data_IF_568810858940
#
_entry.id   IF_568810858940
#
_cell.length_a   1.000
_cell.length_b   1.000
_cell.length_c   1.000
_cell.angle_alpha   90.00
_cell.angle_beta   90.00
_cell.angle_gamma   90.00
#
_symmetry.space_group_name_H-M   'P 1'
#
loop_
_entity.id
_entity.type
_entity.pdbx_description
1 polymer ?
#
# COMPACT_ATOMS: atom_id res chain seq x y z
N UNK A 1 5.13 -19.91 69.75
CA UNK A 1 5.40 -19.05 68.47
C UNK A 1 5.56 -18.11 67.83
N UNK A 2 7.09 -17.47 68.24
CA UNK A 2 7.52 -18.02 67.18
C UNK A 2 8.15 -18.45 65.90
N UNK A 3 8.46 -17.88 65.23
CA UNK A 3 9.99 -16.79 64.66
C UNK A 3 9.71 -17.12 63.01
N UNK A 4 10.03 -15.86 62.30
CA UNK A 4 10.92 -14.84 63.04
C UNK A 4 10.84 -13.70 62.25
N UNK A 5 11.04 -12.68 62.62
CA UNK A 5 11.52 -11.05 61.43
C UNK A 5 13.23 -11.07 61.92
N UNK A 6 13.82 -11.44 61.20
CA UNK A 6 15.28 -10.29 61.43
C UNK A 6 16.03 -11.28 60.35
N UNK A 7 16.75 -10.32 58.88
CA UNK A 7 17.24 -9.83 58.34
C UNK A 7 16.91 -8.89 57.44
N UNK A 8 17.47 -7.42 58.06
CA UNK A 8 18.38 -7.07 58.33
C UNK A 8 19.73 -6.34 57.80
N UNK A 9 19.72 -4.82 57.52
CA UNK A 9 21.15 -4.44 57.33
C UNK A 9 21.75 -5.05 55.75
N UNK A 10 21.57 -4.88 54.51
CA UNK A 10 21.99 -4.35 53.24
C UNK A 10 21.53 -3.70 52.66
N UNK A 11 20.81 -2.72 53.00
CA UNK A 11 20.09 -1.20 51.80
C UNK A 11 20.63 -0.53 52.38
N UNK A 12 22.49 -0.08 52.53
CA UNK A 12 22.63 1.34 52.74
C UNK A 12 24.01 0.82 51.81
N UNK A 13 24.60 2.14 51.44
CA UNK A 13 25.94 1.85 50.48
C UNK A 13 26.18 0.76 49.72
N UNK A 14 26.60 1.89 48.74
CA UNK A 14 27.12 1.58 47.24
C UNK A 14 26.77 2.39 46.49
N UNK A 15 26.71 4.05 46.55
CA UNK A 15 26.74 4.87 45.29
C UNK A 15 27.94 5.45 44.79
N UNK A 16 28.58 4.56 43.12
CA UNK A 16 29.41 4.65 43.20
C UNK A 16 29.59 6.70 42.44
N UNK A 17 31.01 7.12 43.26
CA UNK A 17 31.04 8.50 43.10
C UNK A 17 32.15 8.83 41.76
N UNK A 18 31.75 9.34 40.91
CA UNK A 18 32.02 9.30 39.39
C UNK A 18 32.64 10.77 39.72
N UNK A 19 33.30 10.96 39.88
CA UNK A 19 34.36 12.14 39.88
C UNK A 19 34.65 12.46 37.79
N UNK A 20 33.83 14.39 37.88
CA UNK A 20 34.67 14.63 36.70
C UNK A 20 36.23 14.29 36.47
N UNK A 21 36.83 14.54 34.68
CA UNK A 21 38.29 14.39 34.39
C UNK A 21 38.96 13.13 34.59
N UNK A 22 38.95 12.61 33.72
CA UNK A 22 39.37 11.01 33.21
C UNK A 22 38.82 10.80 31.60
N UNK A 23 38.99 11.63 30.52
CA UNK A 23 39.26 10.94 29.21
C UNK A 23 39.98 12.17 28.12
N UNK A 24 41.04 12.06 28.41
CA UNK A 24 42.10 13.03 27.16
C UNK A 24 43.09 11.45 26.49
N UNK A 25 42.42 11.30 25.39
CA UNK A 25 43.26 9.64 24.87
C UNK A 25 42.66 9.17 23.44
N UNK A 26 43.36 9.93 22.33
CA UNK A 26 43.07 9.44 21.49
C UNK A 26 41.76 8.72 20.61
N UNK A 27 41.27 9.23 19.97
CA UNK A 27 41.23 9.21 18.22
C UNK A 27 41.11 8.67 17.55
N UNK A 28 40.70 7.48 17.41
CA UNK A 28 40.80 6.37 16.19
C UNK A 28 39.25 6.02 16.00
N UNK A 29 38.56 7.15 16.32
CA UNK A 29 37.17 7.20 15.20
C UNK A 29 36.90 7.18 13.80
N UNK A 30 36.63 6.10 13.06
CA UNK A 30 36.96 6.17 11.42
C UNK A 30 35.66 7.08 11.39
N UNK A 31 35.96 8.48 11.15
CA UNK A 31 35.40 9.30 10.64
C UNK A 31 34.54 9.18 9.09
N UNK A 32 33.69 7.66 8.96
CA UNK A 32 32.84 7.76 7.62
C UNK A 32 32.34 9.49 7.73
N UNK A 33 32.96 10.64 7.42
CA UNK A 33 31.86 11.68 7.29
C UNK A 33 30.49 11.42 5.96
N UNK A 34 29.64 11.96 6.21
CA UNK A 34 28.25 11.66 4.88
C UNK A 34 29.42 12.37 3.83
N UNK A 35 29.37 11.54 2.87
CA UNK A 35 29.96 11.65 1.55
C UNK A 35 28.90 12.46 1.16
N UNK A 36 29.02 13.44 0.06
CA UNK A 36 28.60 14.41 -0.32
C UNK A 36 27.97 14.18 -1.54
N UNK A 37 26.33 13.74 -1.14
CA UNK A 37 25.67 13.54 -1.90
C UNK A 37 25.69 14.85 -2.97
N UNK A 38 25.84 14.78 -4.27
CA UNK A 38 26.29 15.79 -5.66
C UNK A 38 25.06 16.63 -5.36
N UNK A 39 24.54 17.93 -5.36
CA UNK A 39 23.78 18.78 -5.66
C UNK A 39 22.90 18.49 -6.73
N UNK A 40 22.95 17.94 -7.56
CA UNK A 40 22.61 18.34 -9.44
C UNK A 40 21.71 17.08 -9.30
N UNK A 41 20.48 16.66 -8.11
CA UNK A 41 19.80 16.04 -8.50
C UNK A 41 18.25 16.46 -7.04
N UNK A 42 17.90 17.90 -7.46
CA UNK A 42 16.54 17.95 -6.20
C UNK A 42 15.14 18.61 -6.86
N UNK A 43 14.67 18.17 -7.96
CA UNK A 43 13.59 18.73 -9.31
C UNK A 43 12.56 17.65 -8.95
N UNK A 44 12.53 16.89 -7.60
CA UNK A 44 11.33 15.89 -7.72
C UNK A 44 10.30 16.71 -7.20
N UNK A 45 9.47 17.11 -8.03
CA UNK A 45 7.96 17.46 -7.67
C UNK A 45 7.23 16.47 -7.41
N UNK A 46 7.43 15.46 -8.11
CA UNK A 46 6.48 13.98 -7.69
C UNK A 46 7.00 12.99 -6.68
N UNK A 47 6.49 12.77 -5.71
CA UNK A 47 6.72 11.57 -4.81
C UNK A 47 6.29 10.11 -5.54
N UNK A 48 6.70 9.71 -6.33
CA UNK A 48 6.13 8.31 -7.00
C UNK A 48 5.52 6.86 -6.06
N UNK A 49 4.79 6.76 -5.66
CA UNK A 49 4.21 5.94 -4.15
C UNK A 49 3.76 4.52 -5.29
N UNK A 50 4.59 3.55 -5.09
CA UNK A 50 4.00 2.22 -5.88
C UNK A 50 3.31 1.72 -4.15
N UNK A 51 2.13 0.96 -4.56
CA UNK A 51 1.67 0.37 -3.89
C UNK A 51 2.26 -1.05 -2.79
N UNK A 52 3.25 -1.74 -3.90
CA UNK A 52 4.33 -2.43 -3.22
C UNK A 52 5.72 -1.90 -2.49
N UNK A 53 5.10 -0.93 -1.49
CA UNK A 53 6.49 -0.24 -1.18
C UNK A 53 7.94 -1.19 0.16
N UNK A 54 6.99 -2.18 0.48
CA UNK A 54 7.79 -3.30 1.20
C UNK A 54 7.80 -4.32 0.29
N UNK A 55 7.21 -5.04 -0.67
CA UNK A 55 8.04 -6.00 -1.63
C UNK A 55 6.66 -6.36 -2.74
N UNK A 56 7.86 -6.21 -3.86
CA UNK A 56 7.46 -6.27 -5.08
C UNK A 56 6.09 -8.19 -5.16
N UNK A 57 5.92 -8.46 -4.72
CA UNK A 57 5.26 -9.92 -4.60
C UNK A 57 3.73 -9.34 -4.12
N UNK A 58 3.74 -8.65 -2.98
CA UNK A 58 2.28 -8.12 -2.02
C UNK A 58 1.50 -8.03 -3.45
N UNK A 59 -0.11 -8.42 -3.48
CA UNK A 59 -1.00 -8.14 -4.51
C UNK A 59 -1.28 -6.49 -4.20
N UNK A 60 -1.38 -5.74 -5.26
CA UNK A 60 -0.81 -4.51 -5.51
C UNK A 60 -2.16 -4.12 -6.75
N UNK A 61 -2.25 -2.86 -6.98
CA UNK A 61 -3.37 -2.39 -7.97
C UNK A 61 -2.62 -2.54 -9.53
N UNK A 62 -1.21 -2.78 -9.86
CA UNK A 62 -0.93 -3.53 -10.78
C UNK A 62 -1.02 -5.09 -11.13
N UNK A 63 -0.76 -5.71 -9.92
CA UNK A 63 -1.40 -7.15 -10.09
C UNK A 63 -3.21 -7.50 -10.13
N UNK A 64 -3.69 -6.41 -9.77
CA UNK A 64 -5.15 -6.64 -10.10
C UNK A 64 -5.48 -6.48 -11.47
N UNK A 65 -4.52 -4.81 -11.90
CA UNK A 65 -5.37 -4.77 -13.26
C UNK A 65 -4.71 -5.68 -14.34
N UNK A 66 -3.38 -6.66 -13.97
CA UNK A 66 -2.83 -7.73 -14.91
C UNK A 66 -3.81 -8.68 -14.81
N UNK A 67 -4.42 -9.17 -13.38
CA UNK A 67 -5.31 -10.08 -13.20
C UNK A 67 -6.55 -9.61 -14.17
N UNK A 68 -6.97 -8.21 -14.30
CA UNK A 68 -8.14 -7.83 -15.29
C UNK A 68 -7.57 -8.50 -16.64
N UNK A 69 -5.92 -7.97 -17.42
CA UNK A 69 -5.55 -8.69 -18.15
C UNK A 69 -5.53 -9.94 -18.96
N UNK A 70 -5.27 -10.83 -17.49
CA UNK A 70 -5.60 -12.10 -17.83
C UNK A 70 -7.12 -12.87 -17.82
N UNK A 71 -8.21 -12.04 -16.86
CA UNK A 71 -8.96 -12.20 -17.27
C UNK A 71 -9.82 -11.88 -18.58
N UNK A 72 -9.84 -10.92 -19.49
CA UNK A 72 -9.61 -10.45 -20.76
C UNK A 72 -9.09 -11.15 -21.82
N UNK A 73 -8.48 -11.83 -21.42
CA UNK A 73 -7.06 -12.81 -22.19
C UNK A 73 -6.02 -11.77 -22.99
N UNK A 74 -4.76 -12.26 -22.62
CA UNK A 74 -3.66 -11.88 -23.37
C UNK A 74 -3.26 -10.98 -24.77
N UNK A 75 -4.22 -12.22 -25.18
CA UNK A 75 -4.07 -11.68 -26.64
C UNK A 75 -5.41 -11.03 -27.59
N UNK A 76 -6.06 -10.63 -26.75
CA UNK A 76 -7.17 -9.77 -27.28
C UNK A 76 -7.31 -8.43 -26.52
N UNK A 77 -5.98 -8.26 -25.00
CA UNK A 77 -5.77 -7.22 -24.76
C UNK A 77 -5.20 -6.66 -25.73
N UNK A 78 -3.87 -6.79 -25.83
CA UNK A 78 -2.86 -6.96 -27.26
C UNK A 78 -3.39 -6.37 -28.35
N UNK A 79 -4.73 -6.68 -28.73
CA UNK A 79 -5.36 -6.26 -30.27
C UNK A 79 -6.39 -5.17 -30.17
N UNK A 80 -7.00 -5.21 -28.82
CA UNK A 80 -8.42 -3.84 -28.22
C UNK A 80 -7.00 -2.50 -27.97
N UNK A 81 -5.69 -2.59 -27.22
CA UNK A 81 -5.06 -1.75 -26.24
C UNK A 81 -4.10 -1.58 -27.07
N UNK A 82 -3.57 0.03 -27.31
CA UNK A 82 -2.34 0.12 -27.66
C UNK A 82 -1.46 -0.02 -26.63
N UNK A 83 0.24 -0.37 -26.96
CA UNK A 83 0.83 -0.56 -25.82
C UNK A 83 1.21 0.89 -24.93
N UNK A 84 1.39 1.77 -25.57
CA UNK A 84 1.00 3.08 -24.98
C UNK A 84 0.03 3.43 -23.53
N UNK A 85 -1.21 2.78 -23.64
CA UNK A 85 -2.19 3.01 -23.19
C UNK A 85 -2.49 2.15 -22.07
N UNK A 86 -1.50 0.83 -22.35
CA UNK A 86 -1.09 0.19 -21.33
C UNK A 86 0.03 0.54 -20.21
N UNK A 87 0.72 0.75 -21.10
CA UNK A 87 1.94 1.69 -19.87
C UNK A 87 1.51 2.66 -19.43
N UNK A 88 0.48 3.47 -19.76
CA UNK A 88 -0.25 4.86 -19.19
C UNK A 88 -1.12 4.17 -17.93
N UNK A 89 -1.96 2.83 -18.41
CA UNK A 89 -2.67 2.10 -17.52
C UNK A 89 -1.27 1.78 -15.95
N UNK A 90 -0.86 1.30 -15.98
CA UNK A 90 0.10 0.64 -15.63
C UNK A 90 0.61 1.87 -14.21
N UNK A 91 1.32 3.15 -15.15
CA UNK A 91 1.50 4.30 -14.33
C UNK A 91 0.09 5.02 -13.69
N UNK A 92 -1.18 4.90 -14.36
CA UNK A 92 -2.27 5.55 -13.64
C UNK A 92 -2.48 4.71 -12.40
N UNK A 93 -2.43 3.11 -12.90
CA UNK A 93 -2.65 2.58 -11.34
C UNK A 93 -2.08 2.16 -10.41
N UNK A 94 -1.03 1.66 -10.33
CA UNK A 94 0.24 2.05 -9.45
C UNK A 94 0.64 3.06 -8.44
N UNK A 95 1.78 3.65 -9.58
CA UNK A 95 2.05 5.30 -8.68
C UNK A 95 1.15 6.17 -8.56
N UNK A 96 0.60 6.50 -9.46
CA UNK A 96 -0.07 7.78 -9.10
C UNK A 96 -1.41 7.97 -8.02
N UNK A 97 -2.09 6.67 -8.51
CA UNK A 97 -3.60 6.12 -7.31
C UNK A 97 -2.56 5.67 -6.17
N UNK A 98 -1.53 5.07 -6.20
CA UNK A 98 -0.60 5.35 -4.62
C UNK A 98 -0.28 6.23 -4.22
N UNK A 99 0.06 7.84 -4.74
CA UNK A 99 0.07 8.99 -4.75
C UNK A 99 -0.82 9.17 -4.37
N UNK A 100 -2.25 9.29 -4.84
CA UNK A 100 -3.34 9.69 -4.27
C UNK A 100 -3.49 9.54 -3.04
N UNK A 101 -3.54 7.79 -2.79
CA UNK A 101 -3.75 7.29 -1.35
C UNK A 101 -2.71 7.60 -0.48
N UNK A 102 -1.54 7.82 -0.79
CA UNK A 102 -0.34 7.73 0.80
C UNK A 102 -0.37 9.08 0.73
N UNK A 103 -0.86 10.19 -0.27
CA UNK A 103 -0.79 11.86 0.61
C UNK A 103 -2.28 11.89 1.52
N UNK A 104 -3.43 11.15 1.31
CA UNK A 104 -4.73 11.64 2.30
C UNK A 104 -4.51 10.58 3.35
N UNK A 105 -4.22 9.37 2.98
CA UNK A 105 -4.97 7.79 3.97
C UNK A 105 -3.86 7.47 4.85
N UNK A 106 -2.41 8.08 4.72
CA UNK A 106 -0.99 7.37 5.39
C UNK A 106 -0.36 8.68 5.13
N UNK A 107 -0.66 10.22 5.98
CA UNK A 107 0.19 11.38 5.68
C UNK A 107 1.45 10.85 7.11
N UNK A 108 1.41 9.85 8.01
CA UNK A 108 2.67 9.35 9.16
C UNK A 108 3.80 8.62 8.04
N UNK A 109 3.78 8.39 6.62
CA UNK A 109 4.47 7.63 5.92
C UNK A 109 5.38 9.05 4.64
N UNK A 110 5.07 10.24 5.41
CA UNK A 110 5.66 11.51 4.85
C UNK A 110 6.91 11.63 5.01
N UNK A 111 7.72 10.92 5.81
CA UNK A 111 9.05 11.32 6.69
C UNK A 111 10.15 11.53 6.01
N UNK A 112 10.39 11.20 4.84
CA UNK A 112 11.13 11.47 3.63
C UNK A 112 11.08 12.93 2.81
N UNK A 113 9.67 12.88 2.82
CA UNK A 113 9.17 14.42 2.40
C UNK A 113 9.79 15.38 3.24
N UNK A 114 9.21 15.16 4.84
CA UNK A 114 9.30 15.90 6.07
C UNK A 114 11.07 16.26 6.17
N UNK A 115 11.65 15.14 6.06
CA UNK A 115 13.70 15.77 5.88
C UNK A 115 13.94 16.32 4.52
N UNK A 116 13.56 16.00 3.87
CA UNK A 116 14.17 17.18 2.45
C UNK A 116 13.45 18.49 2.35
N UNK A 117 12.00 18.98 2.80
CA UNK A 117 11.67 20.26 3.04
C UNK A 117 12.87 20.79 4.11
N UNK A 118 12.82 19.94 5.06
CA UNK A 118 13.59 20.44 6.56
C UNK A 118 15.05 21.35 5.96
N UNK A 119 15.51 20.69 5.02
CA UNK A 119 16.66 21.26 4.45
C UNK A 119 16.90 21.73 3.35
N UNK A 120 16.06 22.18 2.70
CA UNK A 120 15.78 23.35 1.95
C UNK A 120 15.53 24.99 2.25
N UNK A 121 16.73 25.82 2.47
CA UNK A 121 16.30 27.37 2.56
C UNK A 121 15.52 27.71 1.62
N UNK A 122 14.49 28.39 1.70
CA UNK A 122 13.82 29.34 0.22
C UNK A 122 14.83 30.57 -0.02
N UNK A 123 15.49 29.92 -1.20
CA UNK A 123 15.90 31.21 -1.89
C UNK A 123 15.65 32.85 -2.04
N UNK A 124 14.47 32.88 -1.80
CA UNK A 124 13.96 34.24 -1.51
C UNK A 124 13.52 34.80 -0.40
N UNK A 125 14.57 35.53 -0.15
CA UNK A 125 14.48 36.06 1.27
C UNK A 125 13.25 36.35 2.33
N UNK A 126 12.07 36.81 1.97
CA UNK A 126 10.59 37.32 1.74
C UNK A 126 10.17 35.52 2.22
N UNK A 127 10.23 34.61 1.65
CA UNK A 127 9.78 33.22 1.82
C UNK A 127 10.28 32.39 3.33
N UNK A 128 11.52 32.81 3.87
CA UNK A 128 12.51 32.79 5.18
C UNK A 128 11.47 32.16 5.90
N UNK A 129 11.82 31.03 6.95
CA UNK A 129 11.02 31.02 8.48
C UNK A 129 11.13 32.44 9.12
N UNK A 130 10.24 32.86 9.44
CA UNK A 130 9.60 33.77 9.95
C UNK A 130 8.91 34.91 9.51
N UNK A 131 8.64 35.31 8.09
CA UNK A 131 8.03 36.10 7.74
C UNK A 131 6.72 35.83 7.00
N UNK A 132 6.12 37.81 7.34
CA UNK A 132 4.83 37.38 7.18
C UNK A 132 4.37 36.66 5.84
N UNK A 133 4.92 36.56 4.67
CA UNK A 133 4.47 36.20 3.42
C UNK A 133 4.77 34.43 3.53
N UNK A 134 5.53 33.62 4.44
CA UNK A 134 5.48 32.36 4.94
C UNK A 134 4.46 31.83 5.77
N UNK A 135 3.71 32.80 6.80
CA UNK A 135 2.87 32.50 7.47
C UNK A 135 1.52 32.41 6.76
N UNK A 136 1.63 33.58 5.74
CA UNK A 136 0.09 33.52 5.21
C UNK A 136 -0.13 32.44 4.16
N UNK A 137 0.84 31.84 3.56
CA UNK A 137 1.54 30.70 3.24
C UNK A 137 1.62 29.04 3.31
N UNK A 138 1.21 29.03 5.13
CA UNK A 138 1.35 28.04 6.08
C UNK A 138 2.49 26.83 5.97
N UNK A 139 3.85 27.77 5.31
CA UNK A 139 4.80 27.84 5.40
C UNK A 139 6.14 28.08 6.85
N UNK A 140 5.48 28.53 8.10
CA UNK A 140 5.23 28.67 9.26
C UNK A 140 5.25 27.22 10.07
N UNK A 141 6.08 26.19 10.32
CA UNK A 141 5.69 25.15 10.34
C UNK A 141 5.72 23.90 10.03
N UNK A 142 5.84 22.74 9.98
CA UNK A 142 5.09 21.23 8.99
C UNK A 142 3.89 21.38 8.77
N UNK A 143 3.38 22.63 8.33
CA UNK A 143 1.80 23.17 8.00
C UNK A 143 1.54 21.68 7.12
N UNK A 144 0.26 21.06 7.13
CA UNK A 144 -0.31 19.86 6.47
C UNK A 144 -0.61 20.67 5.04
N UNK A 145 -1.24 21.33 4.81
CA UNK A 145 -1.76 22.71 4.01
C UNK A 145 -0.26 22.30 2.65
N UNK A 146 1.20 22.94 3.47
CA UNK A 146 1.71 23.34 2.40
C UNK A 146 2.59 22.16 1.95
N UNK A 147 2.59 21.09 2.10
CA UNK A 147 3.11 19.43 2.04
C UNK A 147 1.78 19.05 0.59
N UNK A 148 0.04 19.29 1.20
CA UNK A 148 -0.28 19.32 0.05
C UNK A 148 -0.72 19.92 -0.82
N UNK A 149 -0.81 20.77 -1.06
CA UNK A 149 -0.73 22.04 -2.00
C UNK A 149 0.66 22.09 -3.18
N UNK A 150 1.67 21.43 -2.61
CA UNK A 150 2.80 21.36 -3.17
C UNK A 150 3.43 20.05 -3.89
N UNK A 151 3.42 19.01 -2.70
CA UNK A 151 3.51 17.58 -3.47
C UNK A 151 2.47 16.67 -3.56
N UNK A 152 1.03 16.87 -3.36
CA UNK A 152 0.18 15.91 -3.93
C UNK A 152 -0.86 16.10 -4.58
N UNK A 153 -1.09 17.95 -4.31
CA UNK A 153 -2.11 18.32 -6.07
C UNK A 153 -1.11 18.12 -7.22
N UNK A 154 -0.33 18.25 -7.33
CA UNK A 154 0.42 17.99 -8.95
C UNK A 154 0.79 16.45 -9.21
N UNK A 155 0.38 15.63 -8.15
CA UNK A 155 0.38 14.03 -8.31
C UNK A 155 -1.31 13.81 -8.50
N UNK A 156 -2.46 14.69 -8.00
CA UNK A 156 -3.44 14.38 -8.37
C UNK A 156 -4.12 14.77 -9.99
N UNK A 157 -3.29 16.38 -10.35
CA UNK A 157 -3.88 16.44 -11.61
C UNK A 157 -2.88 15.99 -12.42
N UNK A 158 -1.69 15.28 -12.34
CA UNK A 158 -1.49 13.64 -13.38
C UNK A 158 -1.99 12.97 -13.17
N UNK A 159 -2.97 12.59 -12.48
CA UNK A 159 -3.38 11.58 -12.23
C UNK A 159 -4.77 11.33 -13.13
N UNK A 160 -5.23 12.82 -13.02
CA UNK A 160 -6.21 13.26 -13.71
C UNK A 160 -6.09 13.01 -15.17
N UNK A 161 -4.91 13.76 -15.82
CA UNK A 161 -4.62 13.73 -17.22
C UNK A 161 -3.89 12.35 -17.88
N UNK A 162 -3.28 11.53 -16.90
CA UNK A 162 -3.39 10.45 -17.14
C UNK A 162 -4.18 9.72 -17.44
N UNK A 163 -5.84 9.94 -16.84
CA UNK A 163 -7.03 9.07 -16.81
C UNK A 163 -7.96 9.55 -17.87
N UNK A 164 -7.78 11.30 -18.37
CA UNK A 164 -8.38 11.75 -19.49
C UNK A 164 -7.72 11.57 -20.57
N UNK A 165 -6.59 10.95 -20.69
CA UNK A 165 -5.50 10.01 -21.91
C UNK A 165 -5.82 8.80 -22.10
N UNK A 166 -6.31 8.25 -21.17
CA UNK A 166 -6.60 6.80 -21.17
C UNK A 166 -8.47 6.50 -21.41
N UNK A 167 -8.88 7.40 -21.17
CA UNK A 167 -10.51 7.17 -21.20
C UNK A 167 -11.30 7.45 -20.07
N UNK A 168 -12.61 7.61 -20.34
CA UNK A 168 -13.47 8.53 -19.36
C UNK A 168 -13.57 7.26 -17.85
N UNK A 169 -13.58 5.82 -18.70
CA UNK A 169 -13.54 4.82 -17.51
C UNK A 169 -12.70 4.99 -16.41
N UNK A 170 -11.51 5.27 -16.89
CA UNK A 170 -10.33 5.95 -16.01
C UNK A 170 -10.00 7.58 -15.15
N UNK A 171 -11.30 7.91 -15.60
CA UNK A 171 -11.68 9.17 -15.13
C UNK A 171 -12.62 8.81 -13.95
N UNK A 172 -13.48 8.15 -14.14
CA UNK A 172 -14.39 7.65 -13.42
C UNK A 172 -13.28 6.74 -12.04
N UNK A 173 -12.97 6.09 -12.47
CA UNK A 173 -12.08 5.33 -11.58
C UNK A 173 -11.10 5.74 -10.70
N UNK A 174 -10.39 7.03 -11.25
CA UNK A 174 -10.15 7.59 -10.64
C UNK A 174 -10.73 8.84 -9.30
N UNK A 175 -11.35 9.14 -9.74
CA UNK A 175 -12.66 9.77 -8.92
C UNK A 175 -13.41 8.41 -7.38
N UNK A 176 -12.99 7.63 -8.03
CA UNK A 176 -13.49 6.36 -7.21
C UNK A 176 -12.20 6.48 -6.64
N UNK A 177 -10.97 6.17 -6.57
CA UNK A 177 -9.96 5.93 -5.67
C UNK A 177 -9.48 7.04 -5.02
N UNK A 178 -10.30 8.69 -5.71
CA UNK A 178 -9.95 9.78 -4.61
C UNK A 178 -10.97 9.71 -3.58
N UNK A 179 -12.42 9.45 -4.14
CA UNK A 179 -13.24 9.05 -2.82
C UNK A 179 -12.44 8.29 -1.52
N UNK A 180 -12.33 6.62 -2.58
CA UNK A 180 -11.99 6.40 -0.80
C UNK A 180 -10.34 6.79 -0.34
N UNK A 181 -9.77 7.23 -0.68
CA UNK A 181 -8.72 7.84 -0.23
C UNK A 181 -9.48 9.11 0.45
N UNK A 182 -10.26 9.95 0.36
CA UNK A 182 -11.03 10.93 1.29
C UNK A 182 -11.78 10.03 2.21
N UNK A 183 -12.19 8.71 2.22
CA UNK A 183 -13.42 8.32 3.28
C UNK A 183 -11.92 7.61 4.25
N UNK A 184 -10.80 7.35 3.57
CA UNK A 184 -9.91 6.88 4.33
C UNK A 184 -9.33 7.83 5.18
N UNK A 185 -9.27 9.02 4.60
CA UNK A 185 -8.84 10.52 5.84
C UNK A 185 -10.22 10.40 6.59
N UNK A 186 -10.78 10.72 6.38
CA UNK A 186 -12.24 10.54 6.96
C UNK A 186 -12.07 9.78 8.21
N UNK A 187 -12.12 8.37 8.11
CA UNK A 187 -12.07 7.31 8.62
C UNK A 187 -10.96 7.38 10.05
N UNK A 188 -9.92 8.02 9.99
CA UNK A 188 -9.15 8.21 11.15
C UNK A 188 -9.90 9.45 12.19
N UNK A 189 -10.69 10.27 12.14
CA UNK A 189 -11.65 11.03 12.29
C UNK A 189 -13.08 10.53 13.22
N UNK A 190 -13.25 9.53 12.13
CA UNK A 190 -15.25 9.32 12.52
C UNK A 190 -15.07 7.64 13.12
N UNK A 191 -14.04 6.78 12.48
CA UNK A 191 -13.80 5.53 12.79
C UNK A 191 -14.91 4.61 12.49
N UNK A 192 -16.06 5.07 11.06
CA UNK A 192 -16.77 3.80 11.03
C UNK A 192 -17.16 3.18 10.01
N UNK A 193 -15.74 2.92 9.52
CA UNK A 193 -15.25 2.04 8.52
C UNK A 193 -13.61 1.32 8.57
N UNK A 194 -13.38 0.02 8.62
CA UNK A 194 -11.42 -0.35 8.50
C UNK A 194 -10.69 0.27 7.43
N UNK A 195 -10.34 0.65 8.10
CA UNK A 195 -8.82 1.41 6.79
C UNK A 195 -8.68 0.26 5.52
N UNK A 196 -8.38 -1.08 6.26
CA UNK A 196 -8.23 -2.05 5.60
C UNK A 196 -9.13 -2.86 4.03
N UNK A 197 -10.47 -2.37 4.50
CA UNK A 197 -11.66 -2.82 3.70
C UNK A 197 -11.23 -1.36 2.35
N UNK A 198 -11.60 -0.19 3.00
CA UNK A 198 -11.19 0.91 1.51
C UNK A 198 -9.82 0.75 1.30
N UNK A 199 -8.63 0.46 1.95
CA UNK A 199 -7.66 -0.06 1.01
C UNK A 199 -7.81 -1.36 0.05
N UNK A 200 -8.09 -2.44 0.50
CA UNK A 200 -8.67 -3.18 -0.14
C UNK A 200 -9.64 -3.14 -1.93
N UNK A 201 -10.58 -2.10 -1.11
CA UNK A 201 -10.87 -1.62 -2.80
C UNK A 201 -10.00 -0.84 -3.58
N UNK A 202 -9.70 -0.20 -3.51
CA UNK A 202 -8.69 0.35 -3.51
C UNK A 202 -7.50 -0.04 -4.86
N UNK A 203 -7.16 -0.80 -4.00
CA UNK A 203 -6.10 -1.74 -4.40
C UNK A 203 -6.36 -3.10 -5.48
N UNK A 204 -7.50 -3.66 -5.32
CA UNK A 204 -8.51 -5.12 -5.82
C UNK A 204 -9.60 -4.40 -6.96
N UNK A 205 -10.52 -3.62 -5.87
CA UNK A 205 -11.78 -3.90 -6.90
C UNK A 205 -11.67 -2.38 -8.15
N UNK A 206 -11.24 -1.39 -7.88
CA UNK A 206 -11.09 0.04 -8.71
C UNK A 206 -9.89 -0.54 -10.19
N UNK A 207 -8.85 -1.18 -9.52
CA UNK A 207 -8.07 -1.26 -10.98
C UNK A 207 -8.75 -2.78 -11.96
N UNK A 208 -9.09 -3.63 -11.07
CA UNK A 208 -9.71 -4.74 -11.94
C UNK A 208 -11.03 -4.75 -12.84
N UNK A 209 -11.63 -3.62 -11.99
CA UNK A 209 -13.16 -3.27 -12.50
C UNK A 209 -12.82 -1.93 -13.84
N UNK A 210 -12.19 -1.49 -13.18
CA UNK A 210 -11.36 -0.08 -14.95
C UNK A 210 -10.89 -0.69 -15.64
N UNK A 211 -9.63 -2.03 -15.28
CA UNK A 211 -9.38 -3.07 -16.74
C UNK A 211 -10.32 -3.59 -17.17
N UNK A 212 -11.39 -4.32 -16.97
CA UNK A 212 -12.19 -5.23 -17.61
C UNK A 212 -12.85 -4.12 -18.52
N UNK A 213 -13.83 -2.74 -17.81
CA UNK A 213 -13.98 -1.84 -18.78
C UNK A 213 -13.63 -1.54 -20.14
N UNK A 214 -12.50 -1.13 -19.58
CA UNK A 214 -11.32 -0.61 -20.69
C UNK A 214 -11.05 -2.24 -21.62
N UNK A 215 -11.09 -3.06 -21.24
CA UNK A 215 -10.61 -4.42 -22.39
C UNK A 215 -12.03 -5.04 -23.16
N UNK A 216 -12.92 -4.19 -22.84
CA UNK A 216 -14.22 -4.26 -23.85
C UNK A 216 -14.81 -5.59 -22.77
N UNK A 217 -14.81 -6.13 -21.92
CA UNK A 217 -15.39 -7.18 -20.81
C UNK A 217 -16.47 -6.06 -20.40
N UNK A 218 -17.63 -6.72 -19.67
CA UNK A 218 -18.57 -6.46 -18.80
C UNK A 218 -18.14 -6.74 -17.57
N UNK A 219 -17.76 -5.83 -16.47
CA UNK A 219 -17.51 -5.67 -15.05
C UNK A 219 -18.28 -6.18 -14.41
N UNK A 220 -19.63 -6.11 -14.69
CA UNK A 220 -21.23 -6.85 -13.79
C UNK A 220 -21.57 -8.42 -14.22
N UNK A 221 -20.57 -8.59 -15.24
CA UNK A 221 -20.73 -9.93 -15.47
C UNK A 221 -20.87 -10.85 -13.89
N UNK A 222 -21.81 -11.41 -13.38
CA UNK A 222 -21.88 -12.35 -12.34
C UNK A 222 -20.48 -12.84 -11.67
N UNK A 223 -19.73 -13.44 -12.42
CA UNK A 223 -18.43 -13.97 -12.71
C UNK A 223 -17.28 -13.22 -12.17
N UNK A 224 -17.23 -12.71 -13.28
CA UNK A 224 -16.06 -11.10 -12.86
C UNK A 224 -16.51 -10.63 -11.85
N UNK A 225 -17.21 -10.11 -11.61
CA UNK A 225 -17.82 -9.61 -9.98
C UNK A 225 -17.69 -10.28 -9.00
N UNK A 226 -18.45 -11.42 -9.48
CA UNK A 226 -17.81 -11.96 -7.46
C UNK A 226 -16.60 -12.39 -7.55
N UNK A 227 -15.58 -12.63 -8.60
CA UNK A 227 -14.03 -12.49 -8.30
C UNK A 227 -13.23 -11.35 -7.61
N UNK A 228 -13.87 -10.44 -8.25
CA UNK A 228 -13.34 -9.32 -7.69
C UNK A 228 -13.70 -8.98 -6.44
N UNK A 229 -15.13 -9.25 -5.70
CA UNK A 229 -15.78 -8.88 -4.66
C UNK A 229 -14.74 -10.08 -3.50
N UNK A 230 -14.74 -11.45 -4.18
CA UNK A 230 -13.67 -12.08 -3.60
C UNK A 230 -12.50 -11.92 -3.02
N UNK A 231 -11.57 -11.72 -3.81
CA UNK A 231 -10.02 -10.95 -3.99
C UNK A 231 -10.29 -9.86 -2.80
N UNK A 232 -11.16 -8.84 -3.33
CA UNK A 232 -11.56 -8.00 -1.95
C UNK A 232 -11.18 -8.35 -0.66
N UNK A 233 -12.11 -9.70 -0.53
CA UNK A 233 -12.34 -9.64 0.48
C UNK A 233 -10.98 -10.39 1.65
N UNK A 234 -10.47 -11.08 0.59
CA UNK A 234 -8.63 -11.98 0.61
C UNK A 234 -8.30 -11.41 0.92
N UNK A 235 -7.98 -9.83 0.13
CA UNK A 235 -7.03 -8.84 0.33
C UNK A 235 -7.42 -8.39 1.71
N UNK A 236 -8.78 -8.01 2.07
CA UNK A 236 -8.61 -7.05 3.57
C UNK A 236 -8.49 -8.55 4.52
N UNK A 237 -9.41 -9.42 4.67
CA UNK A 237 -8.97 -10.41 5.55
C UNK A 237 -7.16 -10.96 6.04
N UNK A 238 -6.47 -10.44 4.96
CA UNK A 238 -5.51 -10.70 4.70
C UNK A 238 -4.34 -9.71 5.23
N UNK A 239 -4.36 -8.07 5.18
CA UNK A 239 -3.79 -7.08 5.90
C UNK A 239 -5.02 -7.06 7.07
N UNK A 240 -6.24 -7.38 7.63
CA UNK A 240 -6.73 -7.40 8.84
C UNK A 240 -5.99 -8.32 9.67
N UNK A 241 -5.85 -9.57 9.35
CA UNK A 241 -4.62 -10.59 9.93
C UNK A 241 -3.30 -9.91 10.20
N UNK A 242 -2.87 -8.84 9.24
CA UNK A 242 -1.54 -8.74 9.45
C UNK A 242 -1.33 -7.52 10.65
N UNK A 243 -2.56 -6.59 10.78
CA UNK A 243 -2.88 -5.03 11.46
C UNK A 243 -3.42 -5.87 12.87
N UNK A 244 -3.83 -6.72 12.82
CA UNK A 244 -4.24 -7.70 14.22
C UNK A 244 -4.20 -9.36 14.41
N UNK A 245 -2.77 -9.41 14.99
CA UNK A 245 -2.58 -10.63 15.11
C UNK A 245 -3.62 -11.55 16.04
N UNK A 246 -3.90 -12.57 15.68
CA UNK A 246 -4.50 -13.44 16.53
C UNK A 246 -6.70 -12.83 16.39
N UNK A 247 -6.66 -11.95 15.68
CA UNK A 247 -8.52 -11.68 15.33
C UNK A 247 -9.00 -13.07 14.66
N UNK A 248 -9.63 -13.66 15.13
CA UNK A 248 -10.36 -14.51 13.64
C UNK A 248 -11.13 -14.08 12.36
N UNK A 249 -11.35 -12.48 12.58
CA UNK A 249 -12.15 -11.92 11.90
C UNK A 249 -11.55 -11.96 10.11
N UNK A 250 -9.95 -11.53 9.97
CA UNK A 250 -9.15 -11.48 8.98
C UNK A 250 -8.93 -13.00 8.49
N UNK A 251 -8.70 -14.05 9.14
CA UNK A 251 -8.45 -15.62 8.98
C UNK A 251 -9.78 -15.60 8.13
N UNK A 252 -10.80 -15.56 8.56
CA UNK A 252 -12.46 -15.79 8.03
C UNK A 252 -12.97 -15.02 7.10
N UNK A 253 -12.29 -14.11 6.86
CA UNK A 253 -12.47 -13.60 5.57
C UNK A 253 -11.81 -13.78 4.26
N UNK A 254 -10.33 -14.15 4.76
CA UNK A 254 -9.13 -14.92 3.75
C UNK A 254 -9.85 -16.74 3.53
N UNK A 255 -10.50 -17.34 4.59
CA UNK A 255 -11.16 -18.68 4.41
C UNK A 255 -12.27 -18.57 3.57
N UNK A 256 -13.00 -17.37 3.96
CA UNK A 256 -14.59 -17.36 2.83
C UNK A 256 -14.51 -17.31 1.25
N UNK A 257 -13.54 -16.16 1.30
CA UNK A 257 -12.53 -15.90 0.18
C UNK A 257 -12.49 -16.55 -1.04
N UNK A 258 -11.59 -17.83 -0.31
CA UNK A 258 -10.79 -19.07 -0.80
C UNK A 258 -11.53 -19.93 -1.30
N UNK A 259 -12.91 -20.26 -0.06
CA UNK A 259 -13.71 -21.30 -0.52
C UNK A 259 -14.53 -20.89 -1.63
N UNK A 260 -15.14 -19.17 -1.72
CA UNK A 260 -15.98 -18.59 -2.92
C UNK A 260 -15.28 -19.12 -4.13
N UNK A 261 -14.07 -18.90 -4.17
CA UNK A 261 -13.01 -18.64 -5.27
C UNK A 261 -13.19 -19.97 -6.19
N UNK A 262 -12.57 -21.65 -5.07
CA UNK A 262 -13.25 -22.65 -5.44
C UNK A 262 -14.28 -22.78 -5.88
N UNK A 263 -15.30 -22.46 -5.21
CA UNK A 263 -16.45 -22.65 -5.54
C UNK A 263 -16.97 -22.04 -7.21
N UNK A 264 -16.84 -21.11 -7.39
CA UNK A 264 -16.36 -20.21 -8.39
C UNK A 264 -15.86 -20.98 -9.50
N UNK A 265 -14.43 -21.66 -9.19
CA UNK A 265 -14.22 -22.45 -10.46
C UNK A 265 -14.64 -24.25 -10.75
N UNK A 266 -15.52 -24.67 -9.47
CA UNK A 266 -16.35 -25.77 -9.72
C UNK A 266 -17.26 -25.71 -10.28
N UNK A 267 -18.02 -24.81 -9.98
CA UNK A 267 -19.20 -24.23 -11.48
C UNK A 267 -18.68 -23.70 -12.39
N UNK A 268 -17.69 -23.17 -13.04
CA UNK A 268 -16.82 -22.40 -13.64
C UNK A 268 -16.26 -23.70 -14.42
N UNK A 269 -15.96 -25.02 -14.37
CA UNK A 269 -15.42 -25.84 -14.77
C UNK A 269 -14.10 -25.74 -15.29
N UNK A 270 -13.32 -25.17 -14.42
CA UNK A 270 -11.83 -25.12 -14.53
C UNK A 270 -11.32 -26.03 -13.19
N UNK A 271 -11.02 -27.42 -13.82
CA UNK A 271 -10.44 -27.77 -12.24
C UNK A 271 -8.22 -27.83 -12.16
N UNK A 272 -8.11 -27.63 -13.65
CA UNK A 272 -6.87 -27.25 -13.57
C UNK A 272 -6.27 -26.31 -12.68
N UNK A 273 -6.72 -25.25 -12.75
CA UNK A 273 -6.42 -24.23 -11.87
C UNK A 273 -6.87 -24.36 -10.50
N UNK A 274 -8.42 -25.09 -9.95
CA UNK A 274 -8.19 -25.03 -8.96
C UNK A 274 -7.63 -26.08 -8.35
N UNK A 275 -6.78 -26.88 -8.69
CA UNK A 275 -5.68 -27.95 -8.39
C UNK A 275 -4.24 -26.73 -7.68
N UNK A 276 -4.32 -25.67 -8.92
CA UNK A 276 -3.08 -25.18 -8.35
C UNK A 276 -3.46 -24.02 -7.87
N UNK A 277 -4.23 -23.37 -7.29
CA UNK A 277 -4.92 -22.69 -6.04
C UNK A 277 -4.88 -23.18 -4.82
N UNK A 278 -5.30 -24.66 -5.12
CA UNK A 278 -5.51 -25.41 -3.56
C UNK A 278 -3.69 -25.46 -3.10
N UNK A 279 -2.85 -25.63 -3.88
CA UNK A 279 -1.15 -26.03 -3.52
C UNK A 279 -0.70 -24.55 -3.37
N UNK A 280 -1.18 -23.34 -3.82
CA UNK A 280 -0.94 -21.60 -3.57
C UNK A 280 -0.89 -21.84 -2.45
N UNK A 281 -2.68 -21.66 -1.93
CA UNK A 281 -3.29 -21.48 -0.76
C UNK A 281 -2.88 -22.49 0.56
N UNK A 282 -2.32 -23.63 0.35
CA UNK A 282 -1.63 -24.76 1.67
C UNK A 282 -0.68 -23.62 2.25
N UNK A 283 -0.02 -23.06 1.32
CA UNK A 283 1.23 -22.31 1.97
C UNK A 283 0.70 -21.25 3.34
N UNK A 284 -0.49 -20.69 3.07
CA UNK A 284 -1.36 -19.90 4.29
C UNK A 284 -1.81 -20.62 5.38
N UNK A 285 -2.35 -21.90 4.90
CA UNK A 285 -3.34 -22.63 6.31
C UNK A 285 -2.02 -23.45 6.90
N UNK A 286 -0.53 -24.25 6.38
CA UNK A 286 0.49 -24.17 7.38
C UNK A 286 1.29 -23.18 7.42
N UNK A 287 1.58 -21.94 7.51
CA UNK A 287 1.75 -20.85 7.96
C UNK A 287 1.07 -20.51 9.59
N UNK A 288 -0.28 -20.41 9.05
CA UNK A 288 -1.46 -20.19 10.11
C UNK A 288 -1.50 -21.25 11.21
N UNK A 289 -1.28 -22.72 10.74
CA UNK A 289 -0.81 -23.61 11.93
C UNK A 289 0.23 -23.80 12.34
N UNK A 290 1.57 -23.39 12.03
CA UNK A 290 2.73 -22.81 12.49
C UNK A 290 3.19 -21.87 13.01
N UNK A 291 1.57 -20.90 13.51
CA UNK A 291 1.76 -19.52 14.13
C UNK A 291 2.73 -18.83 13.51
N UNK A 292 2.93 -18.77 12.13
CA UNK A 292 4.23 -18.27 11.13
C UNK A 292 3.70 -17.09 10.66
N UNK A 293 4.33 -16.17 10.61
CA UNK A 293 3.86 -14.65 9.57
C UNK A 293 3.74 -14.44 8.28
N UNK A 294 2.79 -14.41 7.94
CA UNK A 294 2.04 -14.16 6.32
C UNK A 294 2.74 -13.38 5.62
N UNK A 295 3.62 -12.41 5.67
CA UNK A 295 4.47 -11.79 5.54
C UNK A 295 5.41 -12.64 4.02
N UNK A 296 5.57 -13.91 4.55
CA UNK A 296 6.18 -14.45 3.34
C UNK A 296 5.48 -15.11 2.47
N UNK A 297 4.59 -14.99 2.45
CA UNK A 297 2.78 -15.71 1.75
C UNK A 297 2.85 -15.18 0.59
N UNK A 298 3.19 -13.31 0.60
CA UNK A 298 2.41 -12.61 -0.12
C UNK A 298 2.43 -13.02 -1.54
N UNK A 299 3.56 -13.94 -1.98
CA UNK A 299 4.15 -13.73 -3.60
C UNK A 299 3.10 -15.36 -3.98
N UNK A 300 2.51 -16.08 -2.76
CA UNK A 300 2.13 -17.41 -2.94
C UNK A 300 -0.20 -16.81 -3.61
N UNK A 301 0.28 -15.61 -2.40
CA UNK A 301 -1.47 -15.14 -3.40
C UNK A 301 -1.47 -14.12 -4.41
N UNK A 302 -0.35 -13.70 -4.98
CA UNK A 302 -0.14 -12.39 -6.04
C UNK A 302 -0.33 -13.96 -7.02
N UNK A 303 0.44 -14.93 -6.74
CA UNK A 303 0.63 -15.85 -8.22
C UNK A 303 -1.56 -16.83 -7.78
N UNK A 304 -1.75 -16.87 -7.05
CA UNK A 304 -3.60 -17.04 -6.94
C UNK A 304 -4.60 -16.23 -7.35
N UNK A 305 -4.34 -15.12 -7.27
CA UNK A 305 -5.04 -13.66 -8.03
C UNK A 305 -4.62 -14.07 -9.51
N UNK A 306 -3.26 -14.10 -9.85
CA UNK A 306 -3.19 -14.36 -11.57
C UNK A 306 -3.86 -15.25 -12.40
N UNK A 307 -3.13 -16.74 -11.68
CA UNK A 307 -4.01 -18.12 -11.63
C UNK A 307 -5.74 -18.05 -12.16
N UNK A 308 -6.54 -17.71 -10.53
CA UNK A 308 -7.70 -17.88 -11.13
C UNK A 308 -8.20 -16.64 -11.48
N UNK A 309 -7.77 -15.49 -12.04
CA UNK A 309 -7.82 -14.72 -13.15
C UNK A 309 -7.42 -15.21 -14.79
N UNK A 310 -6.69 -15.77 -14.75
CA UNK A 310 -6.58 -16.52 -16.39
C UNK A 310 -7.65 -17.74 -15.85
N UNK A 311 -8.00 -17.99 -14.70
CA UNK A 311 -9.22 -19.60 -15.48
C UNK A 311 -10.28 -18.50 -16.10
N UNK A 312 -10.72 -17.38 -15.39
CA UNK A 312 -11.67 -16.94 -16.30
C UNK A 312 -11.43 -16.82 -17.84
N UNK A 313 -10.75 -16.45 -18.14
CA UNK A 313 -10.58 -16.82 -19.90
C UNK A 313 -10.70 -18.02 -20.75
N UNK A 314 -10.18 -19.45 -19.81
CA UNK A 314 -10.82 -20.43 -20.08
C UNK A 314 -11.95 -21.06 -19.50
N UNK A 315 -12.55 -20.52 -19.20
CA UNK A 315 -14.15 -20.81 -18.59
C UNK A 315 -14.94 -20.71 -19.82
N UNK A 316 -15.06 -21.38 -21.11
CA UNK A 316 -16.02 -21.32 -22.29
C UNK A 316 -17.12 -22.31 -22.01
N UNK A 317 -18.13 -21.62 -22.25
CA UNK A 317 -19.28 -22.02 -22.90
C UNK A 317 -19.56 -22.00 -24.21
#
# INVERSE_FOLDING_TARGET
>A
MTTSEEFGAAAAELRPKHTPDDVTGANAELELGPAPISATSSSALLDARFWPELSPWRVSAAWSLAAAALAAGIGDVGRTVSLQTLILLFLLVDPLWGNIWGGLATPEALPRIKSTVARKRPGLPYLALGSPAARVLGMHGPGILSIVARVWLPGVALAFVAAFAIGMSAVWATLVVLGLAVSAWLQRHVALIPASVLHSLAVVAAPWFMGLSLFGLDPWSGRHWALILLWTLHVWGANSSLDNPGRLGGLAGMATAQAGIALLLIFGRAPLPLAVLVVLWMATWVAVYRGQSLVNIQASWTAALLVSAAAMSQAVF
#
